data_IF_960981289361
#
_entry.id   IF_960981289361
#
_cell.length_a   1.000
_cell.length_b   1.000
_cell.length_c   1.000
_cell.angle_alpha   90.00
_cell.angle_beta   90.00
_cell.angle_gamma   90.00
#
_symmetry.space_group_name_H-M   'P 1'
#
loop_
_entity.id
_entity.type
_entity.pdbx_description
1 polymer ?
#
# COMPACT_ATOMS: atom_id res chain seq x y z
N UNK A 1 -4.51 24.40 11.40
CA UNK A 1 -5.17 23.68 10.09
C UNK A 1 -6.15 23.58 10.39
N UNK A 2 -6.96 23.49 9.51
CA UNK A 2 -8.17 23.09 9.32
C UNK A 2 -8.77 22.03 8.62
N UNK A 3 -9.32 20.61 9.94
CA UNK A 3 -9.45 19.92 9.06
C UNK A 3 -10.42 19.08 7.97
N UNK A 4 -10.68 18.36 6.89
CA UNK A 4 -11.75 18.51 5.69
C UNK A 4 -11.32 17.15 5.96
N UNK A 5 -12.44 16.54 5.40
CA UNK A 5 -13.21 15.35 5.19
C UNK A 5 -13.75 14.86 3.87
N UNK A 6 -13.51 14.07 2.84
CA UNK A 6 -13.81 13.82 2.07
C UNK A 6 -14.24 12.37 1.70
N UNK A 7 -15.39 12.07 1.85
CA UNK A 7 -15.93 10.68 1.57
C UNK A 7 -15.75 10.06 -0.02
N UNK A 8 -14.96 8.96 0.50
CA UNK A 8 -14.89 8.02 -0.56
C UNK A 8 -15.48 6.60 -0.86
N UNK A 9 -16.14 6.33 -2.24
CA UNK A 9 -16.97 5.39 -2.28
C UNK A 9 -15.86 4.44 -2.72
N UNK A 10 -16.09 3.45 -2.22
CA UNK A 10 -15.03 2.16 -3.26
C UNK A 10 -16.14 1.52 -4.02
N UNK A 11 -15.39 0.59 -4.98
CA UNK A 11 -15.62 -0.21 -5.94
C UNK A 11 -16.30 -1.58 -5.31
N UNK A 12 -16.90 -2.43 -5.87
CA UNK A 12 -17.18 -3.75 -5.41
C UNK A 12 -16.56 -4.43 -6.30
N UNK A 13 -15.95 -5.54 -5.53
CA UNK A 13 -16.34 -6.07 -4.21
C UNK A 13 -15.32 -5.37 -3.40
N UNK A 14 -16.17 -5.35 -2.21
CA UNK A 14 -15.35 -4.22 -0.61
C UNK A 14 -14.53 -4.78 -0.32
N UNK A 15 -13.32 -5.13 -1.23
CA UNK A 15 -12.12 -6.34 -0.33
C UNK A 15 -10.86 -5.70 -0.80
N UNK A 16 -9.81 -5.93 0.15
CA UNK A 16 -8.59 -5.64 -0.17
C UNK A 16 -7.67 -5.68 -1.35
N UNK A 17 -7.55 -6.95 -1.78
CA UNK A 17 -6.86 -7.08 -3.16
C UNK A 17 -7.55 -6.55 -4.19
N UNK A 18 -9.04 -6.42 -4.77
CA UNK A 18 -9.49 -5.86 -5.45
C UNK A 18 -9.44 -4.11 -5.63
N UNK A 19 -9.72 -3.72 -4.67
CA UNK A 19 -9.21 -2.19 -4.21
C UNK A 19 -8.13 -1.87 -4.52
N UNK A 20 -6.80 -2.43 -4.07
CA UNK A 20 -5.78 -2.21 -4.29
C UNK A 20 -5.32 -1.83 -5.84
N UNK A 21 -5.78 -2.94 -6.68
CA UNK A 21 -5.64 -2.95 -8.09
C UNK A 21 -6.55 -1.95 -8.96
N UNK A 22 -7.67 -1.65 -7.73
CA UNK A 22 -8.99 -0.34 -8.86
C UNK A 22 -7.96 0.76 -8.35
N UNK A 23 -7.78 1.34 -6.87
CA UNK A 23 -7.22 2.63 -6.60
C UNK A 23 -5.58 2.82 -7.43
N UNK A 24 -5.18 1.83 -7.83
CA UNK A 24 -3.72 2.54 -8.61
C UNK A 24 -3.42 2.26 -9.92
N UNK A 25 -4.98 1.64 -10.71
CA UNK A 25 -4.92 1.23 -11.82
C UNK A 25 -6.15 2.54 -12.45
N UNK A 26 -7.39 2.90 -11.49
CA UNK A 26 -8.64 2.84 -12.03
C UNK A 26 -9.16 2.36 -12.78
N UNK A 27 -8.79 0.96 -12.66
CA UNK A 27 -10.00 -0.01 -13.51
C UNK A 27 -10.58 -0.68 -12.61
N UNK A 28 -12.16 -1.23 -12.68
CA UNK A 28 -13.07 -1.68 -11.75
C UNK A 28 -12.75 -2.90 -11.81
N UNK A 29 -12.34 -3.73 -10.48
CA UNK A 29 -12.71 -4.93 -10.14
C UNK A 29 -13.19 -6.05 -11.08
N UNK A 30 -14.29 -6.18 -11.49
CA UNK A 30 -15.08 -6.67 -12.73
C UNK A 30 -14.09 -6.78 -14.03
N UNK A 31 -13.38 -5.88 -14.45
CA UNK A 31 -13.23 -5.15 -15.34
C UNK A 31 -11.42 -5.88 -15.21
N UNK A 32 -11.15 -5.10 -13.81
CA UNK A 32 -9.48 -5.89 -13.88
C UNK A 32 -8.96 -7.23 -13.63
N UNK A 33 -10.23 -7.98 -13.55
CA UNK A 33 -10.62 -9.68 -13.22
C UNK A 33 -9.62 -10.14 -11.68
N UNK A 34 -9.62 -8.94 -11.24
CA UNK A 34 -9.09 -9.31 -9.54
C UNK A 34 -10.18 -8.86 -8.76
N UNK A 35 -11.05 -9.90 -8.84
CA UNK A 35 -12.49 -9.73 -7.95
C UNK A 35 -12.35 -10.27 -6.43
N UNK A 36 -11.77 -10.98 -5.76
CA UNK A 36 -11.37 -11.48 -4.69
C UNK A 36 -9.71 -11.60 -4.24
N UNK A 37 -9.37 -11.53 -2.76
CA UNK A 37 -8.34 -12.25 -2.11
C UNK A 37 -7.45 -13.09 -2.90
N UNK A 38 -7.71 -13.74 -3.11
CA UNK A 38 -7.29 -15.09 -3.67
C UNK A 38 -6.24 -15.40 -4.92
N UNK A 39 -7.01 -14.50 -6.46
CA UNK A 39 -6.50 -14.26 -6.77
C UNK A 39 -5.03 -13.73 -7.01
N UNK A 40 -3.84 -14.44 -7.08
CA UNK A 40 -2.23 -14.46 -7.61
C UNK A 40 -1.74 -14.29 -8.19
N UNK A 41 -1.55 -12.97 -9.08
CA UNK A 41 -0.64 -12.76 -10.46
C UNK A 41 -0.42 -11.14 -10.59
N UNK A 42 0.26 -10.94 -11.46
CA UNK A 42 0.25 -9.45 -12.09
C UNK A 42 -0.63 -9.16 -12.31
N UNK A 43 -0.83 -7.50 -12.56
CA UNK A 43 -1.79 -6.61 -13.29
C UNK A 43 -1.48 -6.88 -14.56
N UNK A 44 -2.66 -6.65 -14.94
CA UNK A 44 -2.70 -6.83 -16.86
C UNK A 44 -3.20 -5.60 -17.50
N UNK A 45 -2.98 -4.33 -16.34
CA UNK A 45 -3.39 -2.90 -16.60
C UNK A 45 -2.08 -1.82 -15.90
N UNK A 46 -2.09 -1.06 -16.94
CA UNK A 46 -1.17 -0.13 -16.02
C UNK A 46 -1.68 0.96 -15.11
N UNK A 47 -0.20 0.53 -14.08
CA UNK A 47 -0.56 1.13 -12.82
C UNK A 47 0.16 2.45 -13.06
N UNK A 48 -0.29 3.26 -11.89
CA UNK A 48 0.73 4.33 -11.62
C UNK A 48 1.82 4.09 -11.31
N UNK A 49 2.44 3.19 -10.88
CA UNK A 49 3.82 2.66 -10.91
C UNK A 49 4.51 2.64 -12.71
N UNK A 50 3.93 1.92 -13.37
CA UNK A 50 4.38 1.15 -14.61
C UNK A 50 3.75 3.10 -15.31
N UNK A 51 3.13 3.72 -15.18
CA UNK A 51 2.86 4.90 -15.66
C UNK A 51 4.45 5.76 -15.34
N UNK A 52 4.38 5.78 -14.31
CA UNK A 52 5.62 6.67 -13.71
C UNK A 52 7.01 6.40 -14.31
N UNK A 53 7.21 5.16 -13.80
CA UNK A 53 8.19 4.32 -14.61
C UNK A 53 8.82 4.94 -16.17
N UNK A 54 7.78 4.66 -17.06
CA UNK A 54 7.35 4.78 -18.60
C UNK A 54 8.10 6.21 -18.87
N UNK A 55 8.25 7.00 -17.45
CA UNK A 55 8.57 8.70 -17.58
C UNK A 55 9.61 8.85 -17.21
N UNK A 56 10.29 7.95 -16.85
CA UNK A 56 11.94 7.65 -15.86
C UNK A 56 11.87 8.38 -14.78
N UNK A 57 10.52 8.22 -13.97
CA UNK A 57 10.40 8.73 -12.87
C UNK A 57 10.86 7.11 -11.57
N UNK A 58 10.82 8.07 -10.84
CA UNK A 58 11.46 6.99 -9.39
C UNK A 58 10.74 6.71 -8.63
N UNK A 59 10.19 5.01 -8.64
CA UNK A 59 8.96 4.52 -7.69
C UNK A 59 9.57 4.11 -6.55
N UNK A 60 9.13 3.81 -5.55
CA UNK A 60 8.76 3.50 -4.26
C UNK A 60 7.37 3.06 -3.45
N UNK A 61 7.63 1.57 -2.88
CA UNK A 61 6.49 0.92 -2.03
C UNK A 61 7.05 0.43 -0.72
N UNK A 62 6.25 1.63 0.81
CA UNK A 62 6.68 0.69 1.96
C UNK A 62 5.41 -0.36 2.09
N UNK A 63 4.68 -1.33 1.57
CA UNK A 63 3.24 -1.81 1.35
C UNK A 63 2.88 -3.24 1.55
N UNK A 64 1.89 -3.86 1.99
CA UNK A 64 1.88 -5.51 2.24
C UNK A 64 1.87 -5.65 0.49
N UNK A 65 2.50 -6.94 1.27
CA UNK A 65 3.25 -7.85 -0.20
C UNK A 65 2.12 -7.93 -1.45
N UNK A 66 0.87 -7.77 -1.39
CA UNK A 66 0.06 -8.14 -2.53
C UNK A 66 0.45 -7.21 -3.42
N UNK A 67 0.68 -5.99 -2.71
CA UNK A 67 1.03 -4.70 -4.33
C UNK A 67 2.77 -5.15 -5.32
N UNK A 68 3.19 -5.85 -4.06
CA UNK A 68 4.89 -7.00 -4.76
C UNK A 68 4.07 -7.49 -5.71
N UNK A 69 2.84 -8.54 -5.81
CA UNK A 69 2.10 -9.48 -6.51
C UNK A 69 1.54 -8.88 -7.66
N UNK A 70 0.68 -7.97 -7.47
CA UNK A 70 0.13 -6.99 -8.16
C UNK A 70 1.00 -6.30 -9.49
N UNK A 71 2.16 -5.40 -9.02
CA UNK A 71 3.13 -4.16 -9.81
C UNK A 71 4.49 -5.12 -10.01
N UNK A 72 4.86 -5.98 -9.47
CA UNK A 72 6.59 -6.68 -9.64
C UNK A 72 6.59 -7.67 -9.76
N UNK A 73 5.97 -8.52 -8.65
CA UNK A 73 6.58 -10.28 -9.66
C UNK A 73 5.30 -10.88 -8.42
N UNK A 74 4.90 -12.26 -9.14
CA UNK A 74 3.91 -13.33 -8.28
C UNK A 74 3.89 -14.58 -8.80
N UNK A 75 4.25 -15.37 -7.90
CA UNK A 75 4.09 -15.26 -6.49
C UNK A 75 5.03 -14.23 -5.29
N UNK A 76 4.16 -14.02 -4.34
CA UNK A 76 5.98 -13.60 -3.53
C UNK A 76 6.30 -14.25 -3.21
N UNK A 77 7.52 -14.10 -2.82
CA UNK A 77 8.77 -14.54 -2.14
C UNK A 77 9.78 -13.89 -0.80
N UNK A 78 9.13 -13.96 0.25
CA UNK A 78 9.66 -13.48 1.51
C UNK A 78 11.09 -12.75 1.51
N UNK A 79 11.97 -13.90 1.19
CA UNK A 79 13.50 -13.58 1.48
C UNK A 79 14.14 -13.37 -0.26
N UNK A 80 13.66 -13.10 -1.22
CA UNK A 80 13.08 -12.42 -2.54
C UNK A 80 12.94 -10.78 -2.72
N UNK A 81 11.48 -10.99 -2.18
CA UNK A 81 11.00 -9.95 -2.79
C UNK A 81 10.63 -8.57 -1.57
N UNK A 82 10.93 -9.11 -0.43
CA UNK A 82 10.86 -8.21 0.67
C UNK A 82 11.22 -6.68 0.28
N UNK A 83 12.63 -6.92 0.30
CA UNK A 83 13.10 -5.29 -0.04
C UNK A 83 13.48 -5.70 -1.56
N UNK A 84 13.27 -4.56 -2.10
CA UNK A 84 13.28 -4.78 -3.75
C UNK A 84 14.10 -3.14 -3.63
N UNK A 85 15.11 -3.67 -4.73
CA UNK A 85 15.91 -2.79 -5.75
C UNK A 85 16.82 -2.98 -6.42
N UNK A 86 15.75 -2.64 -7.58
CA UNK A 86 15.75 -2.79 -8.93
C UNK A 86 15.22 -1.68 -9.81
N UNK A 87 15.76 -1.42 -10.68
CA UNK A 87 15.15 -0.02 -11.68
C UNK A 87 14.44 -0.76 -12.82
N UNK A 88 14.38 -2.17 -12.92
CA UNK A 88 13.97 -2.67 -13.96
C UNK A 88 12.46 -3.05 -13.69
N UNK A 89 12.22 -2.97 -12.43
CA UNK A 89 10.42 -3.20 -12.03
C UNK A 89 9.76 -2.38 -11.94
N UNK A 90 8.70 -2.23 -11.95
CA UNK A 90 7.58 -1.22 -11.81
C UNK A 90 7.51 -0.58 -10.43
N UNK A 91 8.00 -1.26 -9.26
CA UNK A 91 8.06 -0.58 -8.41
C UNK A 91 9.84 -0.71 -7.94
N UNK A 92 10.25 0.20 -8.24
CA UNK A 92 11.56 0.08 -8.10
C UNK A 92 12.77 0.14 -7.01
N UNK A 93 11.49 0.59 -5.91
CA UNK A 93 12.40 0.29 -4.37
C UNK A 93 11.29 -0.29 -3.54
N UNK A 94 11.55 -0.78 -3.07
CA UNK A 94 10.42 -1.78 -1.86
C UNK A 94 10.61 -1.80 -0.47
N UNK A 95 9.68 -2.03 0.01
CA UNK A 95 9.42 -2.98 1.51
C UNK A 95 8.51 -3.68 2.18
N UNK A 96 8.77 -4.31 1.58
CA UNK A 96 7.17 -5.16 1.76
C UNK A 96 7.13 -6.31 3.04
N UNK A 97 6.24 -5.75 3.83
CA UNK A 97 5.66 -6.80 4.57
C UNK A 97 4.70 -7.90 4.03
N UNK A 98 4.33 -8.95 5.21
CA UNK A 98 3.84 -10.14 4.69
C UNK A 98 2.65 -10.51 5.89
N UNK A 99 2.93 -9.95 7.31
CA UNK A 99 2.70 -10.34 8.42
C UNK A 99 1.40 -9.11 8.86
N UNK A 100 -0.08 -9.93 8.86
CA UNK A 100 -1.00 -9.27 8.86
C UNK A 100 -0.84 -8.59 10.22
N UNK A 101 -0.12 -8.47 11.50
CA UNK A 101 0.16 -7.73 12.27
C UNK A 101 1.32 -6.98 12.59
N UNK A 102 1.91 -6.34 11.21
CA UNK A 102 3.19 -5.63 10.99
C UNK A 102 2.99 -4.70 11.81
N UNK A 103 3.69 -4.29 12.88
CA UNK A 103 3.63 -2.49 13.13
C UNK A 103 3.19 -1.21 12.27
N UNK A 104 2.19 -0.62 12.45
CA UNK A 104 2.49 0.53 11.66
C UNK A 104 3.92 1.58 11.65
N UNK A 105 4.03 1.16 12.70
CA UNK A 105 5.43 2.23 13.28
C UNK A 105 6.81 1.95 12.34
N UNK A 106 6.95 0.75 12.41
CA UNK A 106 7.60 0.10 11.51
C UNK A 106 7.71 -0.04 10.21
N UNK A 107 6.55 0.57 9.15
CA UNK A 107 6.22 0.77 8.27
C UNK A 107 6.22 2.08 7.87
N UNK A 108 6.40 2.67 8.68
CA UNK A 108 5.97 3.94 8.29
C UNK A 108 8.02 4.74 8.77
N UNK A 109 8.36 3.72 9.42
CA UNK A 109 10.13 4.03 9.31
C UNK A 109 10.74 3.55 8.08
N UNK A 110 10.25 2.27 7.52
CA UNK A 110 10.40 1.77 5.89
C UNK A 110 10.55 2.86 4.99
N UNK A 111 8.93 3.52 4.84
CA UNK A 111 8.80 4.45 4.45
C UNK A 111 9.19 5.45 3.81
N UNK A 112 9.78 6.34 5.58
CA UNK A 112 10.97 7.39 5.42
C UNK A 112 12.55 6.70 4.98
N UNK A 113 12.94 5.81 4.91
CA UNK A 113 14.11 5.24 5.00
C UNK A 113 13.92 5.14 3.28
N UNK A 114 13.01 4.41 2.27
CA UNK A 114 12.82 4.82 1.35
C UNK A 114 12.52 6.59 0.45
N UNK A 115 12.29 7.21 1.24
CA UNK A 115 11.82 8.22 0.82
C UNK A 115 13.47 9.02 1.26
N UNK A 116 14.16 8.85 1.93
CA UNK A 116 15.42 9.50 2.15
C UNK A 116 16.84 9.28 1.15
N UNK A 117 16.48 7.73 0.91
CA UNK A 117 17.98 6.87 0.11
C UNK A 117 17.60 7.14 -1.37
N UNK A 118 16.44 6.87 -1.60
CA UNK A 118 15.79 7.03 -3.39
C UNK A 118 15.32 8.46 -3.61
N UNK A 119 14.70 9.24 -2.70
CA UNK A 119 13.68 10.31 -3.30
C UNK A 119 13.26 10.15 -4.41
N UNK A 120 11.96 8.87 -4.22
CA UNK A 120 10.91 8.46 -5.05
C UNK A 120 9.64 10.00 -5.61
N UNK A 121 9.90 10.05 -6.90
CA UNK A 121 8.65 10.77 -7.38
C UNK A 121 7.30 10.38 -7.37
N UNK A 122 7.13 9.10 -6.60
CA UNK A 122 6.12 8.50 -6.26
C UNK A 122 6.55 7.52 -5.23
N UNK A 123 6.06 7.49 -4.12
CA UNK A 123 5.96 6.69 -2.80
C UNK A 123 4.88 6.13 -2.45
N UNK A 124 4.41 4.87 -2.25
CA UNK A 124 3.45 4.20 -1.77
C UNK A 124 3.28 4.18 -0.26
N UNK A 125 2.37 4.07 0.85
CA UNK A 125 2.74 4.01 2.14
C UNK A 125 1.49 3.05 2.32
N UNK A 126 1.54 1.93 2.84
CA UNK A 126 0.22 0.98 3.12
C UNK A 126 -0.36 0.34 4.53
N UNK A 127 -0.87 1.32 5.81
CA UNK A 127 -0.47 0.45 6.69
C UNK A 127 -1.48 -0.40 6.92
N UNK A 128 -1.83 -1.37 8.02
CA UNK A 128 -2.78 -1.95 7.95
C UNK A 128 -3.59 -2.03 9.53
N UNK A 129 -3.10 -1.97 10.42
CA UNK A 129 -3.01 -1.91 11.69
C UNK A 129 -4.92 -1.54 12.06
N UNK A 130 -5.06 -0.55 11.50
CA UNK A 130 -6.58 0.18 11.46
C UNK A 130 -7.64 -1.27 10.56
N UNK A 131 -7.10 -1.44 9.65
CA UNK A 131 -8.34 -2.76 9.41
C UNK A 131 -8.05 -3.64 9.63
N UNK A 132 -7.10 -4.72 10.26
CA UNK A 132 -7.07 -5.51 11.03
C UNK A 132 -7.60 -5.16 12.43
N UNK A 133 -7.60 -4.32 13.09
CA UNK A 133 -8.31 -4.37 14.45
C UNK A 133 -9.90 -3.72 14.51
N UNK A 134 -9.78 -2.96 13.38
CA UNK A 134 -11.76 -3.50 12.48
C UNK A 134 -12.00 -4.75 12.77
N UNK A 135 -11.77 -5.88 11.93
CA UNK A 135 -11.85 -7.02 11.88
C UNK A 135 -12.17 -7.69 12.89
N UNK A 136 -10.78 -7.55 14.08
CA UNK A 136 -10.71 -8.20 15.34
C UNK A 136 -11.67 -7.42 16.41
N UNK A 137 -12.33 -6.47 15.91
CA UNK A 137 -12.51 -5.92 17.43
C UNK A 137 -14.17 -5.25 17.34
N UNK A 138 -14.40 -5.08 15.83
CA UNK A 138 -15.43 -4.22 14.91
C UNK A 138 -15.25 -2.64 15.50
N UNK A 139 -15.97 -1.94 13.82
CA UNK A 139 -15.78 -0.66 13.80
C UNK A 139 -15.98 0.40 14.62
N UNK A 140 -16.71 0.01 16.01
CA UNK A 140 -17.03 0.99 17.13
C UNK A 140 -16.36 0.52 18.11
N UNK A 141 -15.40 -0.20 18.07
CA UNK A 141 -14.14 -0.69 19.26
C UNK A 141 -13.65 0.66 19.60
N UNK A 142 -12.76 0.31 21.00
CA UNK A 142 -12.12 1.36 21.18
C UNK A 142 -10.64 1.12 20.98
N UNK A 143 -10.62 -0.17 20.72
CA UNK A 143 -9.11 -0.31 19.64
C UNK A 143 -8.99 -0.28 18.46
N UNK A 144 -10.32 -0.23 17.66
CA UNK A 144 -10.47 0.76 16.26
C UNK A 144 -9.93 1.81 16.32
N UNK A 145 -10.63 2.62 17.32
CA UNK A 145 -10.38 4.33 17.12
C UNK A 145 -9.00 4.54 17.89
N UNK A 146 -8.50 3.77 18.84
CA UNK A 146 -6.98 3.87 19.02
C UNK A 146 -5.70 3.48 18.35
N UNK A 147 -6.39 2.75 17.42
CA UNK A 147 -5.31 2.11 16.12
C UNK A 147 -5.08 3.89 14.84
N UNK A 148 -6.28 4.46 15.35
CA UNK A 148 -6.32 5.81 14.23
C UNK A 148 -5.81 6.67 14.91
N UNK A 149 -6.06 6.89 15.78
CA UNK A 149 -5.45 7.53 16.94
C UNK A 149 -3.64 7.14 16.76
N UNK A 150 -3.15 5.97 16.63
CA UNK A 150 -2.19 5.68 16.87
C UNK A 150 -0.85 6.47 15.65
N UNK A 151 -2.07 5.76 14.45
CA UNK A 151 -1.82 6.41 12.86
C UNK A 151 -1.47 8.19 13.13
N UNK A 152 -2.30 8.86 13.55
CA UNK A 152 -2.03 10.70 13.55
C UNK A 152 -0.94 10.84 14.69
N UNK A 153 -0.49 10.12 15.96
CA UNK A 153 0.81 10.71 16.48
C UNK A 153 1.66 10.38 15.37
N UNK A 154 1.85 9.19 15.34
CA UNK A 154 3.22 8.77 14.00
C UNK A 154 3.48 10.13 12.51
N UNK A 155 2.21 9.53 12.25
CA UNK A 155 2.40 10.71 10.89
C UNK A 155 2.50 12.39 11.72
N UNK A 156 2.37 12.73 12.73
CA UNK A 156 2.54 13.89 12.87
C UNK A 156 3.99 14.52 12.87
N UNK A 157 4.97 13.64 13.17
CA UNK A 157 6.91 13.94 13.06
C UNK A 157 7.01 14.12 11.84
N UNK A 158 6.17 13.79 10.76
CA UNK A 158 6.29 13.85 9.35
C UNK A 158 5.77 15.45 9.06
N UNK A 159 4.88 16.05 9.56
CA UNK A 159 4.23 17.16 9.18
C UNK A 159 5.65 18.62 9.26
N UNK A 160 5.23 19.46 8.69
CA UNK A 160 6.36 20.63 8.88
C UNK A 160 5.64 21.11 9.91
N UNK A 161 5.93 21.51 10.65
CA UNK A 161 5.61 22.28 12.22
C UNK A 161 5.66 23.51 12.20
#
# INVERSE_FOLDING_TARGET
MRATLYPVQCELPSMSRPLYECILTGVRPVESGIVNNNIVRLSNHDSIFSLAKSQGKVTAAAAYHWVSELYNRAPFEPIRDRFTNDETMNIQHGCFYHWDHYPDEALFIDAEHLRRTHQPDFLLIHPMNIDDMGHKHGLDSRQYRNSARGADIILSNYIVQ
#
